data_IF_496109385020
#
_entry.id   IF_496109385020
#
_cell.length_a   1.000
_cell.length_b   1.000
_cell.length_c   1.000
_cell.angle_alpha   90.00
_cell.angle_beta   90.00
_cell.angle_gamma   90.00
#
_symmetry.space_group_name_H-M   'P 1'
#
loop_
_entity.id
_entity.type
_entity.pdbx_description
1 polymer ?
#
# COMPACT_ATOMS: atom_id res chain seq x y z
N UNK A 1 0.78 6.13 0.33
CA UNK A 1 1.94 7.10 0.59
C UNK A 1 2.63 6.73 2.55
N UNK A 2 1.37 6.82 3.41
CA UNK A 2 2.16 6.22 4.61
C UNK A 2 2.84 5.55 4.75
N UNK A 3 2.65 4.25 4.28
CA UNK A 3 3.45 2.91 4.17
C UNK A 3 5.26 3.64 3.97
N UNK A 4 5.09 4.31 2.77
CA UNK A 4 6.44 5.01 2.13
C UNK A 4 7.53 5.68 3.47
N UNK A 5 6.58 6.61 3.85
CA UNK A 5 7.56 7.35 4.42
C UNK A 5 7.99 6.25 5.92
N UNK A 6 6.65 5.82 6.64
CA UNK A 6 7.68 5.07 7.72
C UNK A 6 8.48 4.20 7.25
N UNK A 7 8.48 3.61 6.17
CA UNK A 7 10.04 3.01 5.36
C UNK A 7 11.52 3.52 6.14
N UNK A 8 10.84 4.88 5.84
CA UNK A 8 12.62 6.02 5.79
C UNK A 8 12.69 5.69 7.38
N UNK A 9 11.62 5.82 8.27
CA UNK A 9 11.81 5.72 9.70
C UNK A 9 12.23 3.33 10.10
N UNK A 10 11.76 3.28 9.22
CA UNK A 10 12.06 2.05 9.61
C UNK A 10 13.09 1.09 9.33
N UNK A 11 13.82 1.63 8.09
CA UNK A 11 14.96 1.58 7.70
C UNK A 11 16.26 2.37 8.43
N UNK A 12 15.99 3.54 8.80
CA UNK A 12 16.64 4.57 9.79
C UNK A 12 17.90 3.75 10.77
N UNK A 13 17.67 3.34 11.98
CA UNK A 13 18.42 2.57 12.65
C UNK A 13 19.33 2.10 11.49
N UNK A 14 19.35 1.12 10.77
CA UNK A 14 20.29 0.46 10.15
C UNK A 14 21.58 1.48 9.55
N UNK A 15 20.68 2.06 8.15
CA UNK A 15 21.34 2.45 6.92
C UNK A 15 21.32 3.92 7.14
N UNK A 16 20.92 4.50 7.96
CA UNK A 16 20.24 6.21 8.38
C UNK A 16 19.27 6.69 7.43
N UNK A 17 20.35 8.46 7.22
CA UNK A 17 18.72 9.10 6.40
C UNK A 17 19.35 9.31 5.20
N UNK A 18 20.29 8.89 4.38
CA UNK A 18 21.14 9.11 3.26
C UNK A 18 20.25 9.09 2.24
N UNK A 19 20.55 10.12 1.17
CA UNK A 19 19.92 10.42 -0.07
C UNK A 19 19.81 8.61 -0.77
N UNK A 20 20.69 7.52 -0.62
CA UNK A 20 20.61 6.14 -0.99
C UNK A 20 19.24 5.65 -0.48
N UNK A 21 19.04 5.20 0.74
CA UNK A 21 18.23 5.17 1.85
C UNK A 21 16.58 5.93 0.77
N UNK A 22 16.75 7.10 0.98
CA UNK A 22 15.59 7.60 0.40
C UNK A 22 15.31 6.97 -1.54
N UNK A 23 16.64 7.30 -1.77
CA UNK A 23 16.62 6.75 -3.59
C UNK A 23 15.79 5.42 -3.72
N UNK A 24 16.26 4.70 -2.47
CA UNK A 24 15.87 2.84 -2.42
C UNK A 24 14.86 2.52 -2.19
N UNK A 25 13.68 3.85 -1.20
CA UNK A 25 12.40 3.52 -0.33
C UNK A 25 11.89 3.86 -2.14
N UNK A 26 11.51 5.03 -2.28
CA UNK A 26 11.30 5.56 -3.61
C UNK A 26 11.11 4.67 -5.05
N UNK A 27 12.06 4.07 -5.38
CA UNK A 27 12.59 3.53 -6.12
C UNK A 27 11.18 2.25 -6.50
N UNK A 28 11.70 1.59 -5.05
CA UNK A 28 11.07 0.71 -4.69
C UNK A 28 9.66 0.61 -4.40
N UNK A 29 9.13 1.43 -4.15
CA UNK A 29 7.53 1.90 -3.98
C UNK A 29 7.23 2.55 -5.34
N UNK A 30 7.79 3.02 -6.42
CA UNK A 30 7.30 3.29 -7.44
C UNK A 30 7.40 1.87 -8.26
N UNK A 31 8.01 1.36 -8.76
CA UNK A 31 8.18 -0.21 -9.20
C UNK A 31 7.17 -0.90 -8.49
N UNK A 32 6.95 -1.37 -7.41
CA UNK A 32 6.22 -2.25 -6.77
C UNK A 32 4.57 -1.99 -7.10
N UNK A 33 4.33 -0.21 -7.24
CA UNK A 33 3.14 0.27 -7.35
C UNK A 33 2.96 0.22 -9.06
N UNK A 34 3.96 0.13 -9.66
CA UNK A 34 3.54 -0.27 -11.37
C UNK A 34 3.08 -1.56 -11.78
N UNK A 35 3.78 -2.31 -10.85
CA UNK A 35 3.45 -3.76 -10.86
C UNK A 35 1.87 -3.64 -10.79
N UNK A 36 1.86 -3.14 -9.52
CA UNK A 36 0.43 -3.34 -8.43
C UNK A 36 -0.39 -3.07 -9.67
N UNK A 37 -0.30 -1.83 -10.25
CA UNK A 37 -0.85 -0.99 -11.60
C UNK A 37 -1.25 -1.85 -12.92
N UNK A 38 -0.53 -2.97 -13.40
CA UNK A 38 -0.33 -3.72 -13.95
C UNK A 38 -1.32 -5.09 -14.17
N UNK A 39 -1.26 -5.32 -12.67
CA UNK A 39 -1.97 -6.72 -12.03
C UNK A 39 -3.30 -5.96 -12.00
N UNK A 40 -3.52 -5.27 -11.08
CA UNK A 40 -4.48 -4.95 -10.98
C UNK A 40 -5.31 -4.33 -12.09
N UNK A 41 -4.98 -3.74 -13.04
CA UNK A 41 -5.78 -3.66 -14.20
C UNK A 41 -5.71 -4.74 -15.14
N UNK A 42 -4.91 -5.78 -15.20
CA UNK A 42 -5.37 -7.11 -15.85
C UNK A 42 -6.36 -8.05 -14.68
N UNK A 43 -6.07 -7.61 -13.61
CA UNK A 43 -7.40 -8.42 -12.90
C UNK A 43 -8.84 -8.03 -12.73
N UNK A 44 -8.79 -6.41 -13.49
CA UNK A 44 -10.11 -5.56 -13.64
C UNK A 44 -11.02 -6.18 -14.91
N UNK A 45 -9.97 -6.90 -15.53
CA UNK A 45 -10.68 -6.63 -17.07
C UNK A 45 -11.70 -8.34 -16.99
N UNK A 46 -11.59 -8.62 -16.18
CA UNK A 46 -12.33 -10.47 -16.24
C UNK A 46 -13.71 -10.37 -15.39
N UNK A 47 -14.37 -9.39 -15.26
CA UNK A 47 -15.49 -9.16 -15.17
C UNK A 47 -15.20 -8.30 -13.51
N UNK A 48 -15.15 -7.06 -13.25
CA UNK A 48 -14.71 -6.48 -11.76
C UNK A 48 -15.84 -6.65 -10.90
N UNK A 49 -15.89 -7.14 -9.38
CA UNK A 49 -16.98 -7.39 -8.70
C UNK A 49 -16.33 -7.11 -7.27
N UNK A 50 -17.29 -6.49 -6.60
CA UNK A 50 -16.90 -5.92 -5.45
C UNK A 50 -16.45 -6.91 -4.19
N UNK A 51 -16.56 -8.40 -4.50
CA UNK A 51 -15.56 -9.48 -3.94
C UNK A 51 -14.42 -9.57 -4.13
N UNK A 52 -13.63 -9.51 -5.06
CA UNK A 52 -12.89 -9.78 -5.58
C UNK A 52 -11.74 -8.06 -5.08
N UNK A 53 -12.75 -6.75 -5.09
CA UNK A 53 -12.46 -5.73 -4.35
C UNK A 53 -11.88 -5.94 -3.45
N UNK A 54 -12.63 -6.56 -2.64
CA UNK A 54 -12.80 -6.78 -0.81
C UNK A 54 -11.49 -7.78 -0.89
N UNK A 55 -11.16 -8.60 -1.54
CA UNK A 55 -10.11 -9.91 -1.09
C UNK A 55 -8.91 -8.36 -1.33
N UNK A 56 -8.67 -8.02 -2.52
CA UNK A 56 -7.66 -6.56 -2.44
C UNK A 56 -7.53 -6.09 -0.85
N UNK A 57 -8.52 -5.44 -0.57
CA UNK A 57 -8.21 -5.07 0.70
C UNK A 57 -7.81 -5.47 1.78
N UNK A 58 -8.24 -7.07 2.19
CA UNK A 58 -7.97 -8.00 2.98
C UNK A 58 -6.75 -8.70 2.74
N UNK A 59 -6.36 -8.81 1.39
CA UNK A 59 -5.04 -9.06 0.89
C UNK A 59 -3.31 -8.46 1.20
N UNK A 60 -4.13 -7.06 1.33
CA UNK A 60 -3.39 -5.99 1.68
C UNK A 60 -3.03 -5.47 3.30
N UNK A 61 -4.32 -6.06 3.76
CA UNK A 61 -4.48 -6.13 5.12
C UNK A 61 -3.89 -7.03 6.28
N UNK A 62 -3.63 -8.31 5.60
CA UNK A 62 -3.08 -9.62 6.01
C UNK A 62 -1.41 -9.68 5.33
N UNK A 63 -0.87 -8.91 4.88
CA UNK A 63 0.55 -8.77 4.65
C UNK A 63 1.24 -7.49 4.48
N UNK A 64 0.45 -6.56 5.59
CA UNK A 64 1.08 -5.12 5.96
C UNK A 64 0.92 -5.22 7.45
N UNK A 65 0.49 -6.34 8.18
CA UNK A 65 0.01 -6.46 9.66
C UNK A 65 1.33 -7.20 10.12
N UNK A 66 1.58 -8.71 9.60
CA UNK A 66 3.26 -9.14 10.10
C UNK A 66 4.03 -8.33 9.58
N UNK A 67 4.08 -7.09 8.76
CA UNK A 67 5.52 -6.27 8.88
C UNK A 67 5.69 -5.46 9.95
N UNK A 68 5.04 -5.39 11.03
CA UNK A 68 5.28 -4.65 12.27
C UNK A 68 6.45 -5.81 13.09
N UNK A 69 5.94 -6.93 13.07
CA UNK A 69 6.79 -7.74 13.52
C UNK A 69 8.42 -8.24 12.60
N UNK A 70 8.23 -8.48 11.35
CA UNK A 70 9.09 -8.91 10.45
C UNK A 70 10.42 -7.81 10.20
N UNK A 71 9.87 -6.60 10.22
CA UNK A 71 10.33 -5.34 9.72
C UNK A 71 12.10 -5.35 10.30
N UNK A 72 11.63 -5.77 11.35
CA UNK A 72 13.05 -5.63 12.35
C UNK A 72 14.37 -6.72 12.01
N UNK A 73 13.66 -7.95 12.29
CA UNK A 73 14.46 -8.81 12.02
C UNK A 73 15.13 -9.32 10.38
N UNK A 74 14.16 -8.84 9.80
CA UNK A 74 14.56 -8.77 8.26
C UNK A 74 15.70 -7.94 8.10
N UNK A 75 15.32 -6.83 8.46
CA UNK A 75 16.42 -5.74 8.51
C UNK A 75 17.84 -5.54 8.64
N UNK A 76 17.76 -6.36 10.17
CA UNK A 76 18.99 -6.62 10.45
C UNK A 76 19.59 -7.84 10.05
N UNK A 77 18.59 -8.57 9.49
CA UNK A 77 19.53 -10.09 8.86
C UNK A 77 20.00 -9.58 7.56
N UNK A 78 19.48 -8.41 6.92
CA UNK A 78 20.10 -7.75 5.77
C UNK A 78 21.45 -6.87 6.06
N UNK A 79 21.04 -6.35 7.31
CA UNK A 79 22.61 -5.33 7.83
C UNK A 79 23.61 -6.04 7.61
N UNK A 80 23.48 -7.28 8.85
CA UNK A 80 24.80 -8.27 9.01
C UNK A 80 25.45 -8.40 8.01
N UNK A 81 24.81 -8.41 7.26
CA UNK A 81 25.23 -9.10 5.17
C UNK A 81 25.97 -7.98 4.20
N UNK A 82 25.02 -6.93 4.76
CA UNK A 82 25.32 -5.93 3.79
C UNK A 82 25.17 -4.83 4.02
N UNK A 83 26.49 -4.05 5.10
CA UNK A 83 26.81 -3.03 5.74
C UNK A 83 26.35 -1.98 5.02
N UNK A 84 26.76 -1.87 3.19
CA UNK A 84 26.93 -0.41 2.66
C UNK A 84 25.31 -0.22 2.61
N UNK A 85 24.70 0.73 2.99
CA UNK A 85 23.41 1.56 3.09
C UNK A 85 22.83 1.71 1.89
N UNK A 86 23.63 1.73 0.14
CA UNK A 86 23.16 1.86 -1.05
C UNK A 86 22.49 0.42 -0.84
N UNK A 87 22.70 -0.68 -1.20
CA UNK A 87 22.93 -1.80 -1.49
C UNK A 87 22.07 -2.56 -0.25
N UNK A 88 22.60 -2.57 0.76
CA UNK A 88 21.92 -2.84 2.08
C UNK A 88 20.48 -2.43 2.09
N UNK A 89 19.97 -1.04 2.07
CA UNK A 89 18.81 -0.44 2.06
C UNK A 89 17.69 -1.04 0.74
N UNK A 90 18.49 -1.02 -0.15
CA UNK A 90 17.51 -1.39 -1.41
C UNK A 90 17.31 -2.66 -1.03
N UNK A 91 18.07 -3.80 -0.74
CA UNK A 91 17.57 -4.81 -0.43
C UNK A 91 16.48 -5.31 0.83
N UNK A 92 17.02 -4.54 1.36
CA UNK A 92 15.76 -4.09 2.75
C UNK A 92 14.35 -4.03 2.68
N UNK A 93 13.99 -2.76 1.82
CA UNK A 93 12.81 -1.98 0.45
C UNK A 93 12.45 -3.01 0.04
N UNK A 94 13.18 -3.93 -0.86
CA UNK A 94 12.61 -4.79 -1.79
C UNK A 94 11.90 -5.80 -0.72
N UNK A 95 12.49 -6.25 0.07
CA UNK A 95 11.77 -7.33 0.72
C UNK A 95 11.18 -7.18 1.66
N UNK A 96 11.01 -6.08 2.26
CA UNK A 96 9.73 -5.52 3.45
C UNK A 96 9.05 -4.74 2.49
N UNK A 97 8.56 -4.29 1.28
CA UNK A 97 7.76 -3.61 0.62
C UNK A 97 7.40 -3.50 -0.62
N UNK A 98 7.63 -4.46 -1.29
CA UNK A 98 7.62 -5.04 -2.61
C UNK A 98 5.83 -5.89 -2.17
N UNK A 99 5.96 -6.98 -1.39
CA UNK A 99 4.97 -7.35 -1.41
C UNK A 99 3.13 -6.75 -1.10
N UNK A 100 3.75 -5.94 -0.18
CA UNK A 100 2.63 -4.79 0.26
C UNK A 100 2.35 -3.69 -1.01
N UNK A 101 3.20 -3.37 -1.48
CA UNK A 101 2.63 -2.11 -2.24
C UNK A 101 2.42 -2.50 -3.70
N UNK A 102 2.56 -3.79 -4.04
CA UNK A 102 2.08 -4.25 -5.49
C UNK A 102 0.57 -4.44 -5.32
N UNK A 103 0.13 -5.00 -3.91
CA UNK A 103 -1.19 -5.52 -3.77
C UNK A 103 -1.88 -4.10 -3.27
N UNK A 104 -1.66 -2.84 -2.51
CA UNK A 104 -1.84 -1.92 -2.28
C UNK A 104 -2.26 -1.28 -3.86
N UNK A 105 -1.29 -1.56 -5.02
CA UNK A 105 -1.63 -0.42 -6.08
C UNK A 105 -1.88 -1.21 -7.09
N UNK A 106 -2.86 -2.42 -6.91
CA UNK A 106 -3.99 -2.96 -7.79
C UNK A 106 -5.27 -1.83 -7.29
N UNK A 107 -5.82 -1.24 -6.02
CA UNK A 107 -6.56 -0.70 -5.77
C UNK A 107 -7.16 0.23 -6.57
N UNK A 108 -6.22 1.08 -7.34
CA UNK A 108 -6.26 2.06 -8.34
C UNK A 108 -7.32 1.60 -9.57
N UNK A 109 -6.29 1.34 -10.32
CA UNK A 109 -7.22 0.30 -11.50
C UNK A 109 -8.37 -0.72 -11.25
N UNK A 110 -8.15 -1.24 -10.14
CA UNK A 110 -9.51 -1.68 -10.12
C UNK A 110 -10.70 -1.03 -9.57
N UNK A 111 -10.32 -0.03 -9.23
CA UNK A 111 -11.82 0.70 -8.89
C UNK A 111 -12.46 1.80 -9.73
N UNK A 112 -11.35 1.87 -11.10
CA UNK A 112 -12.10 2.36 -12.02
C UNK A 112 -12.46 1.75 -12.85
N UNK A 113 -12.36 0.15 -12.99
CA UNK A 113 -13.65 -0.69 -13.78
C UNK A 113 -14.30 -1.25 -12.86
N UNK A 114 -14.24 -1.00 -11.70
CA UNK A 114 -15.73 -0.83 -10.70
C UNK A 114 -16.98 -0.14 -11.06
N UNK A 115 -16.03 1.13 -11.19
CA UNK A 115 -17.43 2.29 -11.26
C UNK A 115 -17.68 2.43 -12.71
N UNK A 116 -16.89 2.39 -13.62
CA UNK A 116 -17.01 2.73 -14.72
C UNK A 116 -18.23 1.73 -15.19
N UNK A 117 -19.61 2.80 -15.87
CA UNK A 117 -20.13 1.69 -16.93
C UNK A 117 -20.77 1.90 -18.17
N UNK A 118 -20.22 2.88 -18.41
CA UNK A 118 -19.89 3.21 -20.15
C UNK A 118 -18.82 3.57 -20.24
N UNK A 119 -17.92 3.06 -21.76
CA UNK A 119 -16.78 3.22 -22.08
C UNK A 119 -16.26 5.39 -21.79
N UNK A 120 -17.87 6.10 -22.47
CA UNK A 120 -17.25 7.33 -22.24
C UNK A 120 -17.20 8.17 -21.24
N UNK A 121 -17.89 7.22 -20.20
CA UNK A 121 -17.24 7.95 -18.55
C UNK A 121 -15.62 7.56 -18.21
N UNK A 122 -15.20 6.94 -18.58
CA UNK A 122 -13.91 6.53 -17.95
C UNK A 122 -12.93 7.39 -17.59
N UNK A 123 -12.60 8.69 -18.28
CA UNK A 123 -11.92 10.05 -18.47
C UNK A 123 -12.31 10.41 -16.89
N UNK A 124 -13.54 10.55 -16.89
CA UNK A 124 -14.38 11.38 -15.63
C UNK A 124 -14.25 10.75 -14.12
N UNK A 125 -14.62 9.10 -14.48
CA UNK A 125 -14.15 8.26 -13.14
C UNK A 125 -12.62 8.46 -13.04
N UNK A 126 -11.77 7.71 -13.61
CA UNK A 126 -10.71 8.02 -13.75
C UNK A 126 -10.08 9.32 -13.05
N UNK A 127 -10.70 10.50 -13.75
CA UNK A 127 -9.91 11.75 -12.77
C UNK A 127 -10.35 11.75 -11.62
N UNK A 128 -11.61 12.06 -11.17
CA UNK A 128 -12.28 12.16 -10.21
C UNK A 128 -11.96 10.99 -9.20
N UNK A 129 -11.21 9.79 -9.46
CA UNK A 129 -10.44 8.75 -8.77
C UNK A 129 -9.05 9.35 -8.12
N UNK A 130 -8.47 9.92 -9.10
CA UNK A 130 -7.30 10.11 -8.89
C UNK A 130 -7.06 11.35 -8.35
N UNK A 131 -8.26 12.12 -7.81
CA UNK A 131 -8.01 13.68 -7.13
C UNK A 131 -8.45 13.18 -5.93
N UNK A 132 -9.59 12.45 -5.76
CA UNK A 132 -9.09 12.01 -4.58
C UNK A 132 -8.43 11.02 -3.84
N UNK A 133 -7.79 10.27 -4.57
CA UNK A 133 -6.48 9.53 -4.39
C UNK A 133 -5.83 10.35 -3.69
N UNK A 134 -5.08 11.34 -4.39
CA UNK A 134 -4.25 12.76 -4.58
C UNK A 134 -4.29 13.02 -3.20
N UNK A 135 -5.41 13.93 -2.94
CA UNK A 135 -6.21 14.51 -1.65
C UNK A 135 -5.75 13.45 -0.74
N UNK A 136 -6.20 12.54 -0.33
CA UNK A 136 -6.18 11.27 0.20
C UNK A 136 -4.61 11.03 0.74
N UNK A 137 -3.96 11.08 0.05
CA UNK A 137 -2.65 10.24 -0.38
C UNK A 137 -1.87 12.00 0.36
N UNK A 138 -1.65 12.82 0.23
CA UNK A 138 -1.05 13.78 0.65
C UNK A 138 -2.08 14.20 2.08
N UNK A 139 -3.20 14.43 2.79
CA UNK A 139 -3.46 14.23 4.22
C UNK A 139 -3.15 13.00 4.92
N UNK A 140 -3.17 12.03 4.34
CA UNK A 140 -2.25 11.17 5.03
C UNK A 140 -1.44 10.87 5.09
N UNK A 141 -0.41 11.31 3.86
CA UNK A 141 0.88 12.04 4.24
C UNK A 141 1.62 12.85 5.21
N UNK A 142 0.79 13.78 5.02
CA UNK A 142 0.94 14.96 6.32
C UNK A 142 0.04 14.89 7.97
N UNK A 143 -0.59 13.76 8.11
CA UNK A 143 -1.21 13.10 8.96
C UNK A 143 -0.15 12.03 9.91
N UNK A 144 0.62 11.16 9.09
CA UNK A 144 1.70 10.50 9.46
C UNK A 144 2.77 11.17 10.23
N UNK A 145 3.18 12.14 8.75
CA UNK A 145 4.26 12.95 9.42
C UNK A 145 4.85 13.80 10.59
N UNK A 146 3.51 14.47 10.59
CA UNK A 146 3.21 15.47 11.52
C UNK A 146 2.63 14.62 13.56
N UNK A 147 1.80 14.02 12.82
CA UNK A 147 1.07 13.29 14.11
C UNK A 147 1.09 11.84 14.06
N UNK A 148 1.10 11.04 13.54
CA UNK A 148 0.99 9.61 14.09
C UNK A 148 2.08 9.29 14.28
N UNK A 149 3.56 9.49 13.64
CA UNK A 149 4.79 9.28 14.00
C UNK A 149 5.53 10.14 14.99
N UNK A 150 4.32 10.98 15.63
CA UNK A 150 4.98 11.79 17.03
C UNK A 150 4.39 11.44 18.10
N UNK A 151 3.02 10.82 17.28
CA UNK A 151 1.85 10.20 18.89
C UNK A 151 1.81 8.38 18.95
N UNK A 152 2.81 8.10 18.38
CA UNK A 152 2.50 6.45 17.82
C UNK A 152 3.95 5.53 17.46
N UNK A 153 3.79 4.68 18.17
CA UNK A 153 5.08 4.12 17.65
C UNK A 153 4.96 3.81 16.34
N UNK A 154 6.13 3.25 15.33
CA UNK A 154 6.08 2.76 13.93
C UNK A 154 5.22 1.72 13.98
N UNK A 155 5.34 0.48 14.64
CA UNK A 155 4.50 -0.76 14.60
C UNK A 155 3.07 -0.97 14.89
N UNK A 156 2.64 0.54 15.47
CA UNK A 156 1.16 0.94 16.08
C UNK A 156 0.73 1.67 14.89
N UNK A 157 1.32 2.25 14.15
CA UNK A 157 0.50 2.96 12.77
C UNK A 157 0.87 1.47 12.02
N UNK A 158 1.51 1.15 11.53
CA UNK A 158 1.38 0.04 10.72
C UNK A 158 0.57 -1.02 11.22
N UNK A 159 0.24 -1.88 12.01
CA UNK A 159 -1.36 -2.27 12.54
C UNK A 159 -2.22 -1.88 12.32
N UNK A 160 -2.67 -0.58 12.42
CA UNK A 160 -3.93 0.38 12.59
C UNK A 160 -4.44 0.60 10.72
N UNK A 161 -3.21 0.81 10.37
CA UNK A 161 -3.33 0.68 8.75
C UNK A 161 -3.87 -0.96 8.31
N UNK A 162 -3.40 -1.87 8.65
CA UNK A 162 -3.80 -3.09 8.42
C UNK A 162 -4.77 -3.25 8.81
N UNK A 163 -5.14 -2.87 10.20
CA UNK A 163 -6.72 -2.81 10.61
C UNK A 163 -8.05 -2.27 9.85
N UNK A 164 -7.39 -0.94 9.58
CA UNK A 164 -8.30 -0.31 8.79
C UNK A 164 -8.52 -0.72 7.31
N UNK A 165 -7.61 -1.10 6.58
CA UNK A 165 -7.38 -2.15 5.09
C UNK A 165 -8.70 -3.76 5.20
N UNK A 166 -8.40 -4.13 6.47
CA UNK A 166 -9.04 -5.34 6.82
C UNK A 166 -10.56 -4.94 7.14
N UNK A 167 -10.83 -4.30 7.86
CA UNK A 167 -12.35 -3.65 8.37
C UNK A 167 -12.74 -3.00 6.49
N UNK A 168 -12.06 -2.32 5.94
CA UNK A 168 -12.90 -2.22 4.92
C UNK A 168 -12.90 -3.07 4.06
N UNK A 169 -11.78 -4.09 3.71
CA UNK A 169 -12.12 -5.34 3.30
C UNK A 169 -13.76 -5.94 4.11
N UNK A 170 -14.16 -6.19 5.24
CA UNK A 170 -14.81 -7.08 5.69
C UNK A 170 -16.16 -5.88 5.09
N UNK A 171 -16.14 -4.75 5.25
CA UNK A 171 -17.42 -4.00 4.80
C UNK A 171 -17.64 -4.06 3.43
N UNK A 172 -17.10 -4.14 2.71
CA UNK A 172 -16.75 -4.08 1.01
C UNK A 172 -17.97 -5.64 1.13
N UNK A 173 -16.99 -6.67 1.61
CA UNK A 173 -17.79 -8.11 1.60
C UNK A 173 -19.20 -7.94 2.16
N UNK A 174 -19.45 -7.17 3.30
CA UNK A 174 -21.10 -7.32 3.46
C UNK A 174 -21.75 -6.53 2.66
N UNK A 175 -21.33 -5.63 2.24
CA UNK A 175 -22.03 -4.66 0.84
C UNK A 175 -22.16 -5.10 -0.07
N UNK A 176 -21.68 -6.40 -0.63
CA UNK A 176 -22.01 -7.29 -1.94
C UNK A 176 -22.73 -8.30 -1.51
N UNK A 177 -23.30 -8.67 -0.28
CA UNK A 177 -23.78 -9.51 0.53
C UNK A 177 -25.11 -9.01 0.17
N UNK A 178 -25.17 -7.70 0.52
CA UNK A 178 -26.58 -6.95 0.92
C UNK A 178 -27.23 -6.80 -0.66
N UNK A 179 -26.57 -5.96 -1.55
CA UNK A 179 -26.45 -6.14 -2.48
C UNK A 179 -27.33 -7.46 -3.64
N UNK A 180 -26.92 -8.18 -3.03
CA UNK A 180 -26.89 -9.48 -4.01
C UNK A 180 -28.35 -10.16 -3.48
N UNK A 181 -28.98 -9.82 -2.06
CA UNK A 181 -30.13 -10.11 -1.14
C UNK A 181 -31.29 -9.26 -1.74
N UNK A 182 -30.80 -8.07 -2.35
CA UNK A 182 -32.27 -7.02 -2.49
C UNK A 182 -32.54 -6.83 -3.95
N UNK A 183 -32.32 -7.81 -4.77
CA UNK A 183 -32.28 -8.37 -5.98
C UNK A 183 -33.48 -9.44 -6.36
#
# INVERSE_FOLDING_TARGET
MSLELLGGRMLAPWFGSSIYVWGSIITVFMLALALGYLVGGRLSLHGPTLTRFAIIFLCAGCILGPLALAAEPITTWVFDRIHDPRYGSLLAALALFVAPTVVLGMISPYSVSLLVRVREESGKVAGTLYFVSTIGSALGTLATSFYFVLWFEVNNIIITLSATLLALGVAAVALDRVSVHGR
#
